data_IF_724689758181
#
_entry.id   IF_724689758181
#
_cell.length_a   1.000
_cell.length_b   1.000
_cell.length_c   1.000
_cell.angle_alpha   90.00
_cell.angle_beta   90.00
_cell.angle_gamma   90.00
#
_symmetry.space_group_name_H-M   'P 1'
#
loop_
_entity.id
_entity.type
_entity.pdbx_description
1 polymer ?
#
# COMPACT_ATOMS: atom_id res chain seq x y z
N UNK A 1 -24.39 14.01 -6.16
CA UNK A 1 -23.66 13.93 -4.67
C UNK A 1 -23.60 12.67 -3.95
N UNK A 2 -24.02 11.30 -4.30
CA UNK A 2 -23.34 10.36 -3.48
C UNK A 2 -22.78 9.38 -3.28
N UNK A 3 -22.15 9.17 -4.67
CA UNK A 3 -20.97 8.39 -4.96
C UNK A 3 -19.55 8.65 -4.40
N UNK A 4 -19.11 9.64 -3.89
CA UNK A 4 -17.63 10.30 -3.36
C UNK A 4 -17.48 9.76 -1.90
N UNK A 5 -18.56 9.87 -1.03
CA UNK A 5 -19.14 8.97 0.80
C UNK A 5 -18.94 7.51 0.66
N UNK A 6 -19.45 7.12 -0.43
CA UNK A 6 -19.58 5.32 -0.60
C UNK A 6 -18.16 5.02 -0.62
N UNK A 7 -17.13 5.60 -2.06
CA UNK A 7 -15.92 5.19 -2.51
C UNK A 7 -14.90 5.92 -0.97
N UNK A 8 -15.15 7.04 -0.46
CA UNK A 8 -14.07 7.46 1.00
C UNK A 8 -14.16 6.14 1.90
N UNK A 9 -15.82 5.88 2.06
CA UNK A 9 -15.74 5.13 3.04
C UNK A 9 -15.42 3.20 2.35
N UNK A 10 -15.71 3.11 1.62
CA UNK A 10 -14.96 1.46 1.15
C UNK A 10 -13.24 1.87 1.14
N UNK A 11 -12.66 3.34 1.03
CA UNK A 11 -10.96 2.92 1.19
C UNK A 11 -10.60 3.66 2.81
N UNK A 12 -11.47 4.15 3.04
CA UNK A 12 -11.26 3.93 4.62
C UNK A 12 -11.35 2.31 5.27
N UNK A 13 -12.08 1.61 5.30
CA UNK A 13 -11.86 0.59 5.17
C UNK A 13 -11.04 -0.15 5.02
N UNK A 14 -10.98 -0.14 3.23
CA UNK A 14 -9.71 -1.43 3.36
C UNK A 14 -8.60 -0.58 3.95
N UNK A 15 -8.40 0.34 4.38
CA UNK A 15 -7.25 1.16 4.77
C UNK A 15 -7.14 0.28 6.32
N UNK A 16 -8.15 0.17 7.19
CA UNK A 16 -7.88 0.15 8.29
C UNK A 16 -7.89 -1.87 8.58
N UNK A 17 -8.47 -2.43 7.59
CA UNK A 17 -8.34 -4.10 7.26
C UNK A 17 -6.98 -4.48 6.68
N UNK A 18 -6.74 -3.58 5.50
CA UNK A 18 -5.06 -3.63 5.62
C UNK A 18 -3.84 -3.32 6.07
N UNK A 19 -4.56 -2.27 6.68
CA UNK A 19 -3.27 -2.05 8.00
C UNK A 19 -2.91 -3.03 9.05
N UNK A 20 -4.26 -3.49 9.48
CA UNK A 20 -4.03 -4.55 10.90
C UNK A 20 -3.45 -6.37 9.82
N UNK A 21 -3.35 -6.58 8.82
CA UNK A 21 -2.93 -7.26 8.55
C UNK A 21 -1.06 -7.93 8.58
N UNK A 22 -0.95 -8.57 9.14
CA UNK A 22 0.26 -9.00 9.19
C UNK A 22 1.06 -9.48 7.82
N UNK A 23 0.13 -9.96 6.52
CA UNK A 23 1.12 -10.00 5.71
C UNK A 23 0.72 -8.88 4.95
N UNK A 24 2.59 -8.75 4.34
CA UNK A 24 2.68 -7.62 3.28
C UNK A 24 1.63 -7.59 2.10
N UNK A 25 1.24 -6.05 2.00
CA UNK A 25 0.27 -5.51 1.61
C UNK A 25 0.83 -4.29 0.63
N UNK A 26 0.94 -4.37 -0.76
CA UNK A 26 1.65 -3.48 -1.71
C UNK A 26 0.51 -3.56 -3.00
N UNK A 27 0.34 -2.43 -2.90
CA UNK A 27 -0.35 -1.75 -4.33
C UNK A 27 0.40 -0.77 -5.09
N UNK A 28 1.20 -0.77 -6.40
CA UNK A 28 1.59 -0.57 -7.37
C UNK A 28 0.44 -0.32 -8.82
N UNK A 29 0.98 0.75 -9.70
CA UNK A 29 0.33 1.30 -10.65
C UNK A 29 0.84 0.47 -11.74
N UNK A 30 0.13 0.63 -12.74
CA UNK A 30 0.95 0.03 -14.31
C UNK A 30 2.71 -0.25 -14.79
N UNK A 31 3.19 1.07 -13.90
CA UNK A 31 4.57 1.67 -14.33
C UNK A 31 5.01 0.19 -13.30
N UNK A 32 4.88 0.07 -12.29
CA UNK A 32 5.05 -0.49 -11.20
C UNK A 32 5.64 0.43 -9.88
N UNK A 33 4.85 1.81 -9.92
CA UNK A 33 5.33 2.78 -8.78
C UNK A 33 4.31 2.33 -7.55
N UNK A 34 4.62 2.14 -6.61
CA UNK A 34 3.77 1.58 -5.38
C UNK A 34 3.55 2.99 -5.21
N UNK A 35 1.96 2.56 -4.73
CA UNK A 35 1.14 3.47 -4.54
C UNK A 35 0.41 3.53 -2.98
N UNK A 36 1.07 2.29 -2.06
CA UNK A 36 0.19 1.52 -1.12
C UNK A 36 1.41 0.59 -0.51
N UNK A 37 1.65 1.05 1.37
CA UNK A 37 2.75 0.00 1.83
C UNK A 37 1.76 -0.07 3.22
N UNK A 38 1.87 -1.31 3.49
CA UNK A 38 1.01 -1.39 4.86
C UNK A 38 2.29 -1.47 6.18
N UNK A 39 1.80 -1.96 7.36
CA UNK A 39 2.29 -1.93 8.65
C UNK A 39 3.07 -3.44 8.07
N UNK A 40 2.08 -4.75 7.51
CA UNK A 40 2.89 -5.87 7.07
C UNK A 40 4.19 -5.68 6.34
N UNK A 41 3.89 -4.82 5.61
CA UNK A 41 5.20 -4.76 4.43
C UNK A 41 6.27 -3.74 4.58
N UNK A 42 6.13 -2.99 6.01
CA UNK A 42 7.00 -2.50 6.90
C UNK A 42 7.80 -3.75 7.62
N UNK A 43 6.76 -4.58 8.02
CA UNK A 43 7.39 -5.37 9.52
C UNK A 43 8.16 -6.72 7.91
N UNK A 44 8.36 -6.83 7.06
CA UNK A 44 8.72 -7.73 6.85
C UNK A 44 10.02 -7.22 5.39
N UNK A 45 9.47 -5.93 5.01
CA UNK A 45 10.68 -5.67 4.15
C UNK A 45 11.71 -4.59 4.41
N UNK A 46 11.38 -3.64 5.84
CA UNK A 46 12.09 -3.23 6.06
C UNK A 46 12.25 -1.43 6.77
N UNK A 47 11.09 -0.95 5.34
CA UNK A 47 11.17 -0.05 4.55
C UNK A 47 9.70 0.67 5.56
N UNK A 48 9.74 1.93 5.40
CA UNK A 48 9.06 2.75 5.85
C UNK A 48 7.83 3.44 4.53
N UNK A 49 6.68 3.90 4.79
CA UNK A 49 6.33 4.27 3.58
C UNK A 49 6.38 5.24 2.52
N UNK A 50 6.90 6.17 3.27
CA UNK A 50 7.82 7.45 3.07
C UNK A 50 8.50 7.17 2.61
N UNK A 51 9.48 6.08 2.58
CA UNK A 51 10.49 5.47 1.52
C UNK A 51 10.14 4.74 0.05
N UNK A 52 9.01 4.45 0.71
CA UNK A 52 8.68 3.34 -0.77
C UNK A 52 7.67 3.62 -1.74
N UNK A 53 6.89 4.53 -1.20
CA UNK A 53 5.21 5.20 -1.84
C UNK A 53 6.11 6.06 -2.73
N UNK A 54 5.66 5.82 -3.99
CA UNK A 54 6.25 6.51 -5.50
C UNK A 54 7.52 5.92 -5.81
N UNK A 55 8.44 5.02 -5.33
CA UNK A 55 9.28 4.34 -5.74
C UNK A 55 8.63 3.32 -6.75
N UNK A 56 10.08 1.99 -7.72
CA UNK A 56 9.56 1.39 -8.18
C UNK A 56 9.52 0.07 -7.51
N UNK A 57 8.60 -0.77 -7.96
CA UNK A 57 8.23 -1.87 -6.93
C UNK A 57 9.58 -3.20 -7.13
N UNK A 58 10.11 -2.87 -8.21
CA UNK A 58 11.90 -3.56 -8.73
C UNK A 58 12.61 -3.08 -7.37
N UNK A 59 12.92 -2.33 -6.26
CA UNK A 59 13.36 -2.16 -5.50
C UNK A 59 13.47 -3.45 -4.05
N UNK A 60 12.56 -4.16 -4.58
CA UNK A 60 12.41 -5.10 -3.34
C UNK A 60 12.65 -6.57 -4.33
N UNK A 61 12.87 -6.57 -5.46
CA UNK A 61 13.86 -7.56 -6.05
C UNK A 61 15.47 -7.78 -5.81
N UNK A 62 16.03 -8.85 -6.06
CA UNK A 62 16.96 -9.19 -5.69
C UNK A 62 17.95 -8.82 -7.22
N UNK A 63 19.17 -8.83 -7.73
CA UNK A 63 19.87 -8.37 -8.52
C UNK A 63 20.20 -9.84 -9.27
#
# INVERSE_FOLDING_TARGET
MSNTKDSYLAEMRFRAVAQSSHDAIIIADQSGTILFWNKGAKDIFGYESEETVGRPLTMLMPD
#
